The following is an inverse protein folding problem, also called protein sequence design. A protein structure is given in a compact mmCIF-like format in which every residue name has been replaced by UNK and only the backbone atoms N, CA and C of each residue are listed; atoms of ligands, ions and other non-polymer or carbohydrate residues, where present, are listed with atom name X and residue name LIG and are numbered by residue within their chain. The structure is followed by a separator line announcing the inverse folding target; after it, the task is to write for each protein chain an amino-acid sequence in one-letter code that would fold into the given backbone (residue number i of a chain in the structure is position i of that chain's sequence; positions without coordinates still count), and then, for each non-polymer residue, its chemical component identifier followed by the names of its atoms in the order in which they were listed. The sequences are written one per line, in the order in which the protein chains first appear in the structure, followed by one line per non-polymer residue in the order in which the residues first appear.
data_IF_885885214493
#
_entry.id   IF_885885214493
#
_cell.length_a   1.000
_cell.length_b   1.000
_cell.length_c   1.000
_cell.angle_alpha   90.00
_cell.angle_beta   90.00
_cell.angle_gamma   90.00
#
_symmetry.space_group_name_H-M   'P 1'
#
loop_
_entity.id
_entity.type
_entity.pdbx_description
1 polymer ?
#
# COMPACT_ATOMS: atom_id res chain seq x y z
N UNK A 1 -2.88 22.73 8.71
CA UNK A 1 -2.79 22.06 7.30
C UNK A 1 -4.07 22.33 6.60
N UNK A 2 -4.05 22.74 4.93
CA UNK A 2 -4.91 22.62 3.99
C UNK A 2 -5.83 21.15 4.23
N UNK A 3 -7.17 21.50 4.38
CA UNK A 3 -8.22 20.30 3.96
C UNK A 3 -8.17 19.62 2.31
N UNK A 4 -7.25 19.34 1.95
CA UNK A 4 -7.23 18.73 0.70
C UNK A 4 -8.34 17.32 0.73
N UNK A 5 -8.95 18.05 -0.47
CA UNK A 5 -9.72 16.15 -0.55
C UNK A 5 -8.99 15.10 -1.53
N UNK A 6 -9.12 14.25 -0.44
CA UNK A 6 -8.13 12.66 -0.46
C UNK A 6 -9.55 12.30 -1.57
N UNK A 7 -10.36 12.61 -1.95
CA UNK A 7 -11.00 10.99 -3.01
C UNK A 7 -12.15 12.42 -4.04
N UNK A 8 -12.08 11.87 -5.35
CA UNK A 8 -13.02 12.45 -5.75
C UNK A 8 -14.55 11.98 -5.26
N UNK A 9 -14.94 11.28 -5.33
CA UNK A 9 -16.18 10.45 -4.54
C UNK A 9 -16.20 10.48 -2.83
N UNK A 10 -17.39 10.99 -2.29
CA UNK A 10 -17.57 11.35 -0.80
C UNK A 10 -17.02 10.33 0.02
N UNK A 11 -16.32 11.20 0.78
CA UNK A 11 -15.38 10.01 1.70
C UNK A 11 -16.85 10.10 2.99
N UNK A 12 -17.20 9.28 3.53
CA UNK A 12 -18.29 9.00 4.85
C UNK A 12 -17.51 9.49 5.82
N UNK A 13 -18.33 9.99 6.89
CA UNK A 13 -18.42 10.19 7.97
C UNK A 13 -17.60 8.93 8.78
N UNK A 14 -16.97 8.99 10.07
CA UNK A 14 -16.45 7.55 10.64
C UNK A 14 -17.46 7.23 11.29
N UNK A 15 -18.66 8.54 11.90
CA UNK A 15 -19.96 7.86 12.66
C UNK A 15 -20.84 7.18 11.19
N UNK A 16 -20.60 7.58 10.41
CA UNK A 16 -21.52 6.34 9.41
C UNK A 16 -20.85 5.24 8.75
N UNK A 17 -19.31 4.93 8.98
CA UNK A 17 -18.88 3.29 8.68
C UNK A 17 -19.28 2.32 9.83
N UNK A 18 -19.65 1.44 9.24
CA UNK A 18 -20.14 -0.19 9.99
C UNK A 18 -19.22 -0.63 11.24
N UNK A 19 -19.47 -0.71 11.65
CA UNK A 19 -18.73 -1.02 13.08
C UNK A 19 -17.52 -1.79 12.94
N UNK A 20 -17.68 -2.79 12.60
CA UNK A 20 -16.21 -3.64 11.70
C UNK A 20 -15.47 -2.91 11.17
N UNK A 21 -15.72 -2.10 10.01
CA UNK A 21 -14.64 -1.66 9.54
C UNK A 21 -13.78 -0.41 9.91
N UNK A 22 -14.84 0.25 10.79
CA UNK A 22 -14.00 1.54 11.85
C UNK A 22 -13.61 0.84 13.02
N UNK A 23 -13.79 -0.47 13.66
CA UNK A 23 -12.66 -0.88 14.22
C UNK A 23 -11.53 -1.37 13.70
N UNK A 24 -11.74 -1.80 12.54
CA UNK A 24 -10.14 -2.13 11.90
C UNK A 24 -9.56 -0.79 11.63
N UNK A 25 -10.68 0.12 11.39
CA UNK A 25 -9.32 1.65 10.87
C UNK A 25 -9.11 1.66 12.24
N UNK A 26 -9.68 1.59 12.73
CA UNK A 26 -9.13 2.12 14.76
C UNK A 26 -7.75 1.18 14.91
N UNK A 27 -8.02 0.58 14.61
CA UNK A 27 -6.50 -0.41 14.76
C UNK A 27 -5.53 -0.53 13.86
N UNK A 28 -5.36 -0.07 13.15
CA UNK A 28 -4.67 0.76 12.04
C UNK A 28 -4.05 2.08 12.55
N UNK A 29 -4.93 2.89 13.12
CA UNK A 29 -3.91 3.76 13.33
C UNK A 29 -3.69 4.14 14.81
N UNK A 30 -4.18 2.83 15.62
CA UNK A 30 -2.96 2.86 16.93
C UNK A 30 -1.46 2.20 16.75
N UNK A 31 -1.83 1.51 15.36
CA UNK A 31 -0.10 0.94 14.85
C UNK A 31 0.44 2.20 14.20
N UNK A 32 -0.02 2.79 13.42
CA UNK A 32 0.46 3.36 12.46
C UNK A 32 0.44 5.24 12.50
N UNK A 33 -0.42 5.38 13.54
CA UNK A 33 -0.72 7.24 14.06
C UNK A 33 -1.50 7.95 13.26
N UNK A 34 -1.87 7.35 12.32
CA UNK A 34 -2.63 7.98 10.81
C UNK A 34 -3.77 6.50 10.38
N UNK A 35 -5.11 7.02 9.97
CA UNK A 35 -5.49 5.89 8.74
C UNK A 35 -5.57 6.31 7.71
N UNK A 36 -4.76 5.11 6.92
CA UNK A 36 -4.28 5.61 5.71
C UNK A 36 -5.86 5.62 4.38
N UNK A 37 -5.47 7.00 4.09
CA UNK A 37 -6.33 7.25 3.03
C UNK A 37 -7.30 6.09 1.88
N UNK A 38 -6.46 4.93 1.56
CA UNK A 38 -7.19 4.38 1.26
C UNK A 38 -8.58 3.32 1.68
N UNK A 39 -8.19 3.48 2.75
CA UNK A 39 -9.35 3.16 3.86
C UNK A 39 -10.82 3.85 4.05
N UNK A 40 -10.38 5.27 4.15
CA UNK A 40 -11.52 6.20 4.01
C UNK A 40 -11.91 6.39 2.75
N UNK A 41 -11.23 6.07 1.68
CA UNK A 41 -11.65 6.33 0.03
C UNK A 41 -12.88 5.13 -0.07
N UNK A 42 -12.06 4.05 0.24
CA UNK A 42 -12.78 2.71 -0.42
C UNK A 42 -14.14 2.69 1.25
N UNK A 43 -14.49 3.53 1.91
CA UNK A 43 -15.67 3.06 2.88
C UNK A 43 -16.73 3.36 2.21
N UNK A 44 -16.65 4.52 1.24
CA UNK A 44 -17.97 4.76 0.66
C UNK A 44 -18.50 3.56 -0.46
N UNK A 45 -17.98 2.78 -0.10
CA UNK A 45 -18.67 1.53 -0.48
C UNK A 45 -17.89 -0.09 0.40
N UNK A 46 -18.69 0.03 1.28
CA UNK A 46 -18.34 -1.23 2.52
C UNK A 46 -17.71 -2.51 2.20
N UNK A 47 -18.77 -2.85 1.66
CA UNK A 47 -18.65 -4.02 0.62
C UNK A 47 -17.38 -4.77 0.00
N UNK A 48 -17.24 -3.58 -0.80
CA UNK A 48 -16.13 -3.15 -1.83
C UNK A 48 -14.68 -3.06 -1.03
N UNK A 49 -14.45 -2.44 0.10
CA UNK A 49 -13.38 -2.57 1.20
C UNK A 49 -13.50 -3.79 1.84
N UNK A 50 -14.55 -3.98 2.23
CA UNK A 50 -13.97 -5.79 3.03
C UNK A 50 -13.73 -6.55 1.86
N UNK A 51 -14.03 -6.57 0.69
CA UNK A 51 -13.59 -7.76 -0.35
C UNK A 51 -11.99 -6.86 -0.68
N UNK A 52 -11.55 -6.01 -0.57
CA UNK A 52 -10.52 -5.45 -0.85
C UNK A 52 -9.37 -5.75 -0.18
N UNK A 53 -9.88 -5.57 1.39
CA UNK A 53 -9.16 -5.75 2.67
C UNK A 53 -8.98 -7.51 2.75
N UNK A 54 -9.78 -8.21 2.59
CA UNK A 54 -9.51 -10.03 2.76
C UNK A 54 -8.72 -10.26 1.46
N UNK A 55 -8.79 -9.64 0.23
CA UNK A 55 -8.07 -10.04 -1.02
C UNK A 55 -6.71 -9.81 -0.99
N UNK A 56 -6.53 -8.15 -0.13
CA UNK A 56 -5.26 -7.66 -0.14
C UNK A 56 -4.18 -8.46 1.33
N UNK A 57 -5.22 -8.90 2.35
CA UNK A 57 -4.39 -9.48 3.76
C UNK A 57 -4.30 -10.94 3.03
N UNK A 58 -4.82 -11.63 2.53
CA UNK A 58 -4.78 -12.91 1.55
C UNK A 58 -3.28 -13.30 0.74
N UNK A 59 -2.80 -12.24 0.11
CA UNK A 59 -1.28 -11.58 -0.85
C UNK A 59 -0.82 -11.24 0.65
N UNK A 60 -0.76 -10.10 0.93
CA UNK A 60 0.30 -9.49 1.66
C UNK A 60 0.92 -9.75 2.96
N UNK A 61 0.17 -11.05 3.96
CA UNK A 61 0.34 -11.26 5.20
C UNK A 61 0.52 -12.59 5.24
N UNK A 62 -0.11 -13.53 3.93
CA UNK A 62 0.01 -15.13 4.40
C UNK A 62 1.63 -15.48 3.97
N UNK A 63 1.72 -16.46 5.00
CA UNK A 63 3.45 -17.22 4.22
C UNK A 63 3.60 -17.50 2.84
N UNK A 64 4.82 -17.20 2.80
CA UNK A 64 4.74 -17.21 0.90
C UNK A 64 6.77 -17.08 1.23
N UNK A 65 6.94 -17.38 -0.22
CA UNK A 65 8.35 -17.48 -0.53
C UNK A 65 8.91 -15.98 -0.91
N UNK A 66 8.14 -15.13 -0.71
CA UNK A 66 8.63 -13.86 -0.83
C UNK A 66 8.45 -13.35 0.69
N UNK A 67 9.13 -12.50 1.08
CA UNK A 67 9.36 -11.64 2.09
C UNK A 67 8.36 -10.56 2.09
N UNK A 68 8.09 -9.94 3.55
CA UNK A 68 7.30 -8.97 3.20
C UNK A 68 8.30 -7.23 2.74
N UNK A 69 9.53 -7.40 2.30
CA UNK A 69 9.91 -6.14 1.43
C UNK A 69 9.61 -6.51 0.46
N UNK A 70 10.15 -8.17 -0.51
CA UNK A 70 10.11 -8.10 -1.85
C UNK A 70 8.52 -7.66 -2.11
N UNK A 71 7.58 -8.13 -1.50
CA UNK A 71 6.29 -7.80 -1.85
C UNK A 71 6.05 -6.12 -1.85
N UNK A 72 6.21 -5.38 -0.99
CA UNK A 72 6.49 -4.09 -1.46
C UNK A 72 7.24 -3.19 -2.57
N UNK A 73 8.35 -4.46 -2.88
CA UNK A 73 8.81 -4.29 -4.12
C UNK A 73 8.35 -3.78 -5.20
N UNK A 74 7.68 -5.06 -5.60
CA UNK A 74 6.46 -5.54 -6.54
C UNK A 74 5.71 -4.71 -6.60
N UNK A 75 5.02 -4.08 -5.60
CA UNK A 75 3.74 -3.02 -5.47
C UNK A 75 4.51 -1.82 -5.63
N UNK A 76 5.54 -1.35 -5.17
CA UNK A 76 6.20 -0.07 -5.65
C UNK A 76 6.30 -0.09 -7.42
N UNK A 77 7.06 -1.25 -8.13
CA UNK A 77 7.58 -0.91 -9.17
C UNK A 77 6.06 -0.95 -9.92
N UNK A 78 5.24 -1.94 -9.87
CA UNK A 78 4.12 -2.04 -10.76
C UNK A 78 3.34 -0.89 -10.34
N UNK A 79 3.54 -0.09 -9.72
CA UNK A 79 2.54 1.07 -9.11
C UNK A 79 3.27 2.63 -9.83
N UNK A 80 4.76 2.51 -10.17
CA UNK A 80 5.43 3.08 -10.82
C UNK A 80 4.94 2.61 -12.24
N UNK A 81 5.07 1.64 -12.95
CA UNK A 81 4.45 1.39 -13.98
C UNK A 81 3.57 2.04 -14.56
N UNK A 82 2.28 1.79 -13.53
CA UNK A 82 0.95 2.45 -13.87
C UNK A 82 0.75 4.49 -13.30
N UNK A 83 1.55 4.79 -13.17
CA UNK A 83 1.76 6.04 -12.75
C UNK A 83 0.63 6.27 -11.60
N UNK A 84 0.56 5.80 -10.71
CA UNK A 84 -0.50 5.23 -9.30
C UNK A 84 0.79 6.01 -8.04
N UNK A 85 0.52 7.43 -7.96
CA UNK A 85 0.93 8.21 -7.56
C UNK A 85 0.47 7.86 -5.92
N UNK A 86 -0.52 7.41 -5.39
CA UNK A 86 -0.77 6.58 -4.32
C UNK A 86 -0.53 5.55 -3.62
N UNK A 87 -0.13 4.73 -4.63
CA UNK A 87 0.34 3.43 -4.52
C UNK A 87 2.28 3.67 -4.42
N UNK A 88 2.90 4.42 -5.36
CA UNK A 88 4.23 5.05 -5.10
C UNK A 88 4.21 5.23 -3.77
N UNK A 89 3.93 6.32 -3.42
CA UNK A 89 4.06 6.75 -1.59
C UNK A 89 4.10 6.09 -1.25
N UNK A 90 2.68 5.47 -0.70
CA UNK A 90 2.50 4.33 0.29
C UNK A 90 3.15 3.14 0.74
N UNK A 91 3.31 2.36 -0.33
CA UNK A 91 3.96 1.19 -0.67
C UNK A 91 5.52 1.63 -0.20
N UNK A 92 5.96 2.83 -0.99
CA UNK A 92 7.30 3.33 -0.79
C UNK A 92 7.79 3.03 0.64
N UNK A 93 6.39 4.34 1.00
CA UNK A 93 7.63 4.28 2.47
C UNK A 93 7.26 3.32 3.63
N UNK A 94 5.98 2.01 3.63
CA UNK A 94 6.54 0.68 3.95
C UNK A 94 7.75 0.24 3.41
N UNK A 95 7.73 -0.01 1.83
CA UNK A 95 9.60 -0.68 1.70
C UNK A 95 10.28 -0.24 1.92
N UNK A 96 10.74 0.94 2.34
CA UNK A 96 11.96 1.64 3.09
C UNK A 96 12.32 1.21 4.46
N UNK A 97 11.21 1.07 5.24
CA UNK A 97 10.99 0.62 6.52
C UNK A 97 11.87 -0.95 6.64
N UNK A 98 10.60 -1.74 5.87
CA UNK A 98 11.16 -3.31 5.58
C UNK A 98 12.03 -3.60 4.91
N UNK A 99 12.88 -3.36 3.99
CA UNK A 99 13.98 -3.05 3.58
C UNK A 99 15.01 -2.63 4.21
N UNK A 100 14.77 -1.69 5.36
CA UNK A 100 15.89 -1.01 5.68
C UNK A 100 16.90 -0.27 4.80
N UNK A 101 16.15 0.16 3.48
CA UNK A 101 17.18 1.06 2.56
C UNK A 101 16.15 2.09 2.20
N UNK A 102 16.76 3.41 2.91
CA UNK A 102 15.83 4.57 2.23
C UNK A 102 15.75 4.90 1.08
N UNK A 103 16.66 4.54 -0.10
CA UNK A 103 16.90 4.92 -1.41
C UNK A 103 15.86 3.89 -2.36
N UNK A 104 15.76 2.00 -1.83
CA UNK A 104 15.51 1.26 -2.84
C UNK A 104 13.51 1.58 -3.53
N UNK A 105 13.16 2.28 -2.74
CA UNK A 105 11.44 2.81 -3.67
C UNK A 105 11.46 3.95 -4.27
N UNK A 106 12.59 4.86 -4.09
CA UNK A 106 12.52 5.87 -5.32
C UNK A 106 13.21 5.34 -6.78
N UNK A 107 14.55 4.43 -6.00
CA UNK A 107 14.59 3.39 -7.27
C UNK A 107 13.72 2.70 -8.66
N UNK A 108 13.11 1.87 -7.71
CA UNK A 108 11.95 0.74 -8.07
C UNK A 108 10.69 2.02 -8.81
N UNK A 109 11.01 3.25 -8.01
CA UNK A 109 9.27 3.64 -8.35
C UNK A 109 9.79 4.25 -10.16
N UNK A 110 11.31 4.71 -10.24
CA UNK A 110 11.38 6.08 -10.97
C UNK A 110 12.66 4.69 -12.68
N UNK A 111 13.22 4.20 -12.14
CA UNK A 111 13.46 2.97 -12.85
C UNK A 111 14.14 1.66 -12.75
N UNK A 112 13.56 0.88 -12.16
CA UNK A 112 13.91 -0.49 -11.62
C UNK A 112 15.22 -1.24 -12.35
N UNK A 113 15.61 -0.36 -13.60
CA UNK A 113 16.56 -0.96 -14.11
C UNK A 113 18.11 -0.84 -13.59
N UNK A 114 17.93 -0.25 -12.71
CA UNK A 114 19.13 0.86 -11.73
C UNK A 114 19.04 0.41 -10.44
N UNK A 115 17.84 -0.29 -10.27
CA UNK A 115 17.64 -0.37 -8.60
C UNK A 115 18.99 -1.28 -8.25
N UNK A 116 19.40 -1.28 -6.81
CA UNK A 116 20.36 -1.84 -5.69
C UNK A 116 19.90 -3.42 -5.38
N UNK A 117 19.93 -4.22 -6.51
CA UNK A 117 19.35 -5.39 -6.64
C UNK A 117 19.80 -6.40 -6.55
N UNK A 118 19.35 -7.38 -5.95
CA UNK A 118 20.02 -8.88 -6.74
C UNK A 118 19.54 -9.68 -7.75
N UNK A 119 20.50 -10.46 -8.38
CA UNK A 119 19.72 -11.33 -9.32
C UNK A 119 18.67 -11.95 -9.27
N UNK A 120 18.17 -12.11 -8.09
CA UNK A 120 17.04 -12.96 -7.99
C UNK A 120 15.80 -11.74 -7.39
N UNK A 121 15.79 -10.87 -6.98
CA UNK A 121 14.95 -9.91 -6.73
C UNK A 121 14.77 -8.60 -8.26
N UNK A 122 15.87 -9.03 -9.12
CA UNK A 122 15.69 -8.52 -10.91
C UNK A 122 14.87 -9.36 -11.53
N UNK A 123 15.02 -10.46 -11.23
CA UNK A 123 14.36 -11.11 -12.14
C UNK A 123 12.97 -11.15 -11.87
N UNK A 124 12.69 -11.18 -10.27
CA UNK A 124 11.15 -10.87 -9.75
C UNK A 124 10.47 -9.69 -10.33
N UNK A 125 10.95 -8.78 -10.43
CA UNK A 125 10.88 -7.41 -10.89
C UNK A 125 10.73 -7.29 -12.14
N UNK A 126 11.36 -8.13 -13.11
CA UNK A 126 11.29 -8.13 -14.13
C UNK A 126 10.10 -8.89 -14.79
N UNK A 127 9.40 -10.17 -13.89
CA UNK A 127 8.12 -11.08 -14.09
C UNK A 127 7.05 -10.40 -13.65
N UNK A 128 7.12 -9.44 -13.00
CA UNK A 128 5.68 -8.56 -12.17
C UNK A 128 5.45 -7.23 -12.96
#
# INVERSE_FOLDING_TARGET
MTDSQISTFPVPDLDDIPEDLRSMMMGIQEKTGFIPNVFLGLAHRPEELRAFMAYHDALMERESGLSKAEREMIVVATSGANDCMYCVVAHGAILRIRAKNPFIADQLAIDPSKADLDERQKAMIAFA
#
